data_IF_543248149518
#
_entry.id   IF_543248149518
#
_cell.length_a   1.000
_cell.length_b   1.000
_cell.length_c   1.000
_cell.angle_alpha   90.00
_cell.angle_beta   90.00
_cell.angle_gamma   90.00
#
_symmetry.space_group_name_H-M   'P 1'
#
loop_
_entity.id
_entity.type
_entity.pdbx_description
1 polymer ?
#
# COMPACT_ATOMS: atom_id res chain seq x y z
N UNK A 1 64.19 -57.43 79.59
CA UNK A 1 63.48 -57.35 78.32
C UNK A 1 63.42 -55.85 77.89
N UNK A 2 63.67 -55.22 76.56
CA UNK A 2 63.56 -54.08 76.06
C UNK A 2 62.21 -54.01 76.25
N UNK A 3 61.64 -52.15 76.56
CA UNK A 3 61.22 -50.96 75.66
C UNK A 3 62.01 -50.37 76.30
N UNK A 4 63.31 -49.59 75.39
CA UNK A 4 63.42 -48.01 75.22
C UNK A 4 62.02 -47.01 74.41
N UNK A 5 61.54 -46.36 75.23
CA UNK A 5 60.76 -45.38 74.28
C UNK A 5 61.73 -44.43 73.65
N UNK A 6 61.87 -44.39 72.85
CA UNK A 6 62.61 -43.38 72.21
C UNK A 6 61.62 -41.99 72.19
N UNK A 7 62.25 -41.05 72.74
CA UNK A 7 61.48 -39.57 72.48
C UNK A 7 61.52 -38.94 71.27
N UNK A 8 61.49 -39.67 70.00
CA UNK A 8 61.13 -39.27 69.21
C UNK A 8 59.40 -39.86 69.04
N UNK A 9 59.20 -40.78 69.40
CA UNK A 9 58.04 -41.21 69.60
C UNK A 9 56.76 -40.34 69.89
N UNK A 10 57.21 -40.03 71.22
CA UNK A 10 56.23 -39.03 72.25
C UNK A 10 55.72 -37.87 71.02
N UNK A 11 56.71 -37.14 70.49
CA UNK A 11 57.09 -36.04 69.89
C UNK A 11 56.09 -36.40 68.65
N UNK A 12 56.56 -37.49 67.75
CA UNK A 12 55.38 -37.87 66.62
C UNK A 12 53.81 -38.08 67.05
N UNK A 13 53.94 -38.62 68.44
CA UNK A 13 52.68 -38.95 68.89
C UNK A 13 51.51 -37.62 68.80
N UNK A 14 52.14 -36.70 69.77
CA UNK A 14 51.71 -35.51 70.06
C UNK A 14 51.44 -34.73 68.76
N UNK A 15 52.48 -34.68 67.88
CA UNK A 15 52.30 -33.89 66.43
C UNK A 15 50.55 -35.02 65.47
N UNK A 16 50.44 -36.18 65.80
CA UNK A 16 50.01 -36.64 65.00
C UNK A 16 48.81 -36.48 65.81
N UNK A 17 48.37 -36.29 66.58
CA UNK A 17 47.05 -35.95 67.84
C UNK A 17 46.47 -34.79 66.88
N UNK A 18 47.99 -34.06 67.34
CA UNK A 18 47.66 -32.25 66.85
C UNK A 18 46.68 -32.27 65.57
N UNK A 19 47.36 -33.06 64.40
CA UNK A 19 46.70 -32.71 63.28
C UNK A 19 45.54 -33.33 62.99
N UNK A 20 45.02 -34.98 63.53
CA UNK A 20 43.89 -35.49 64.16
C UNK A 20 42.89 -34.63 64.72
N UNK A 21 43.16 -33.75 65.71
CA UNK A 21 42.50 -32.88 66.14
C UNK A 21 42.08 -31.82 64.89
N UNK A 22 43.09 -31.16 64.21
CA UNK A 22 42.44 -30.65 63.16
C UNK A 22 42.21 -30.82 62.25
N UNK A 23 42.06 -31.76 61.50
CA UNK A 23 41.15 -32.59 60.65
C UNK A 23 39.91 -33.02 61.54
N UNK A 24 39.59 -33.64 62.56
CA UNK A 24 38.30 -33.63 63.08
C UNK A 24 37.59 -31.93 63.27
N UNK A 25 38.11 -31.22 63.56
CA UNK A 25 37.84 -29.60 63.82
C UNK A 25 37.39 -29.29 62.08
N UNK A 26 38.30 -29.74 60.98
CA UNK A 26 37.95 -29.05 59.61
C UNK A 26 36.27 -29.86 58.91
N UNK A 27 36.55 -31.38 59.37
CA UNK A 27 35.62 -31.92 59.12
C UNK A 27 34.20 -31.32 59.35
N UNK A 28 34.10 -31.08 61.45
CA UNK A 28 33.01 -30.67 62.01
C UNK A 28 32.12 -28.98 61.06
N UNK A 29 33.39 -28.52 60.73
CA UNK A 29 33.00 -27.15 59.99
C UNK A 29 33.20 -27.30 58.82
N UNK A 30 33.16 -28.20 58.07
CA UNK A 30 32.38 -28.50 56.54
C UNK A 30 31.41 -29.45 56.77
N UNK A 31 31.00 -29.81 57.74
CA UNK A 31 29.61 -30.12 58.17
C UNK A 31 28.57 -28.96 58.48
N UNK A 32 29.17 -28.15 59.26
CA UNK A 32 28.45 -27.27 59.80
C UNK A 32 27.76 -26.50 58.67
N UNK A 33 29.17 -26.05 57.65
CA UNK A 33 28.91 -25.36 56.33
C UNK A 33 27.86 -26.08 55.70
N UNK A 34 27.76 -27.27 55.43
CA UNK A 34 27.50 -27.80 54.50
C UNK A 34 25.65 -28.09 55.03
N UNK A 35 25.71 -28.07 56.10
CA UNK A 35 24.16 -28.06 57.25
C UNK A 35 23.72 -26.56 56.86
N UNK A 36 24.17 -25.16 56.99
CA UNK A 36 24.05 -24.07 57.11
C UNK A 36 24.10 -22.99 55.66
N UNK A 37 24.74 -23.53 54.88
CA UNK A 37 24.42 -23.13 53.32
C UNK A 37 23.96 -24.28 52.21
N UNK A 38 24.01 -25.56 52.79
CA UNK A 38 23.50 -26.24 51.80
C UNK A 38 22.53 -26.65 51.65
N UNK A 39 21.83 -27.06 52.85
CA UNK A 39 20.18 -27.16 52.86
C UNK A 39 19.65 -26.10 52.18
N UNK A 40 19.87 -24.73 52.89
CA UNK A 40 19.14 -23.71 52.67
C UNK A 40 19.49 -23.30 50.84
N UNK A 41 20.46 -23.27 50.05
CA UNK A 41 20.92 -24.04 48.88
C UNK A 41 19.71 -24.57 48.35
N UNK A 42 19.72 -25.89 48.84
CA UNK A 42 18.49 -26.90 48.18
C UNK A 42 17.09 -26.41 48.22
N UNK A 43 16.85 -25.80 49.21
CA UNK A 43 15.18 -25.30 49.50
C UNK A 43 15.11 -24.15 48.60
N UNK A 44 16.26 -22.97 48.20
CA UNK A 44 16.07 -22.28 46.99
C UNK A 44 16.20 -22.65 45.90
N UNK A 45 16.58 -23.56 45.40
CA UNK A 45 16.83 -24.60 44.08
C UNK A 45 15.75 -25.23 44.07
N UNK A 46 14.93 -25.55 44.92
CA UNK A 46 13.52 -26.47 44.82
C UNK A 46 12.55 -25.50 44.59
N UNK A 47 12.78 -24.27 45.47
CA UNK A 47 11.28 -23.32 44.59
C UNK A 47 11.79 -22.73 43.33
N UNK A 48 13.17 -22.41 43.02
CA UNK A 48 13.27 -21.59 41.67
C UNK A 48 12.81 -23.22 40.88
N UNK A 49 13.05 -23.96 40.42
CA UNK A 49 12.92 -25.38 40.25
C UNK A 49 11.09 -25.50 39.78
N UNK A 50 10.26 -25.24 41.09
CA UNK A 50 8.95 -25.06 41.38
C UNK A 50 8.45 -24.49 40.77
N UNK A 51 9.41 -23.11 40.30
CA UNK A 51 8.64 -21.99 39.83
C UNK A 51 8.53 -21.97 37.99
N UNK A 52 9.81 -22.34 37.44
CA UNK A 52 9.88 -23.20 35.97
C UNK A 52 8.56 -23.69 35.65
N UNK A 53 8.01 -25.28 36.38
CA UNK A 53 7.07 -25.43 36.73
C UNK A 53 5.35 -24.57 36.25
N UNK A 54 5.61 -23.80 37.04
CA UNK A 54 4.50 -22.85 36.66
C UNK A 54 4.17 -21.71 35.95
N UNK A 55 5.14 -21.70 35.26
CA UNK A 55 5.13 -21.25 33.66
C UNK A 55 4.34 -21.40 32.84
N UNK A 56 2.99 -22.15 32.95
CA UNK A 56 1.75 -22.60 31.76
C UNK A 56 0.78 -21.32 31.83
N UNK A 57 1.44 -20.27 32.11
CA UNK A 57 0.27 -18.71 31.82
C UNK A 57 0.43 -18.98 29.84
N UNK A 58 -0.71 -19.28 29.23
CA UNK A 58 -0.67 -19.20 27.58
C UNK A 58 -0.24 -18.01 27.49
N UNK A 59 0.65 -17.80 26.94
CA UNK A 59 1.31 -16.37 26.09
C UNK A 59 0.18 -15.94 25.26
N UNK A 60 -0.77 -15.22 25.80
CA UNK A 60 -1.98 -14.06 25.22
C UNK A 60 -1.33 -13.49 24.25
N UNK A 61 -1.00 -13.83 22.98
CA UNK A 61 -0.17 -13.02 21.91
C UNK A 61 -0.73 -11.71 21.93
N UNK A 62 -1.11 -10.49 22.80
CA UNK A 62 -1.66 -9.44 22.26
C UNK A 62 -1.10 -8.38 21.77
N UNK A 63 -1.22 -9.12 20.19
CA UNK A 63 -0.53 -8.26 19.40
C UNK A 63 -1.23 -6.63 19.61
N UNK A 64 -0.07 -5.78 18.92
CA UNK A 64 -0.09 -4.39 19.26
C UNK A 64 0.15 -3.67 18.03
N UNK A 65 0.93 -4.56 16.98
CA UNK A 65 1.70 -3.49 16.07
C UNK A 65 0.55 -3.71 15.09
N UNK A 66 0.47 -2.45 14.95
CA UNK A 66 -0.78 -1.80 13.44
C UNK A 66 -0.13 -2.78 12.35
N UNK A 67 -0.90 -3.15 11.67
CA UNK A 67 -1.07 -2.88 10.06
C UNK A 67 -0.61 -2.21 9.12
N UNK A 68 0.19 -2.38 7.86
CA UNK A 68 0.65 -1.27 6.80
C UNK A 68 -1.01 -1.33 6.55
N UNK A 69 -1.23 0.19 5.79
CA UNK A 69 -2.23 0.73 5.06
C UNK A 69 -2.40 -0.21 3.73
N UNK A 70 -3.72 0.06 3.73
CA UNK A 70 -4.20 -0.57 2.34
C UNK A 70 -3.52 -0.38 0.91
N UNK A 71 -2.84 -0.73 -0.05
CA UNK A 71 -2.65 -0.65 -1.16
C UNK A 71 -3.68 -0.74 -2.11
N UNK A 72 -4.23 0.65 -2.90
CA UNK A 72 -4.56 0.61 -4.07
C UNK A 72 -4.08 0.43 -5.29
N UNK A 73 -4.63 -0.36 -6.20
CA UNK A 73 -3.97 -0.46 -7.60
C UNK A 73 -3.97 0.95 -8.11
N UNK A 74 -3.54 1.31 -9.22
CA UNK A 74 -3.73 1.88 -10.22
C UNK A 74 -4.98 2.33 -10.66
N UNK A 75 -5.85 3.35 -10.97
CA UNK A 75 -7.21 3.96 -11.57
C UNK A 75 -6.47 4.91 -12.20
N UNK A 76 -7.57 5.76 -13.02
CA UNK A 76 -7.89 6.46 -14.21
C UNK A 76 -8.15 7.84 -12.88
N UNK A 77 -7.73 9.23 -13.26
CA UNK A 77 -7.89 9.99 -12.79
C UNK A 77 -9.16 10.62 -13.26
N UNK A 78 -9.75 10.38 -14.15
CA UNK A 78 -11.11 10.84 -15.15
C UNK A 78 -12.04 9.57 -15.56
N UNK A 79 -13.08 9.82 -14.96
CA UNK A 79 -14.24 9.02 -15.97
C UNK A 79 -15.43 9.58 -16.29
N UNK A 80 -16.25 9.03 -17.17
CA UNK A 80 -17.43 9.19 -17.70
C UNK A 80 -18.15 7.83 -16.94
N UNK A 81 -17.62 6.82 -16.13
CA UNK A 81 -18.53 5.94 -15.62
C UNK A 81 -19.03 6.99 -14.77
N UNK A 82 -20.37 6.55 -13.90
CA UNK A 82 -20.70 7.21 -12.61
C UNK A 82 -20.43 6.19 -11.87
N UNK A 83 -20.60 4.83 -11.99
CA UNK A 83 -19.51 3.96 -10.80
C UNK A 83 -18.15 3.50 -11.28
N UNK A 84 -17.77 3.40 -10.16
CA UNK A 84 -16.31 2.61 -9.99
C UNK A 84 -15.86 1.24 -9.36
N UNK A 85 -15.40 0.73 -9.43
CA UNK A 85 -14.62 -0.48 -8.23
C UNK A 85 -12.91 -0.06 -7.96
N UNK A 86 -12.33 0.09 -6.76
CA UNK A 86 -11.21 0.07 -6.15
C UNK A 86 -11.05 -1.23 -5.87
N UNK A 87 -10.02 -1.86 -6.46
CA UNK A 87 -9.17 -2.84 -5.90
C UNK A 87 -7.53 -2.66 -5.38
N UNK A 88 -7.32 -3.58 -4.51
CA UNK A 88 -5.95 -3.21 -4.23
C UNK A 88 -5.54 -4.24 -3.46
N UNK A 89 -4.48 -4.18 -2.51
CA UNK A 89 -4.19 -5.45 -1.24
C UNK A 89 -3.76 -5.01 0.06
N UNK A 90 -3.74 -5.11 0.97
CA UNK A 90 -3.16 -5.62 2.59
C UNK A 90 -2.78 -6.79 3.04
N UNK A 91 -3.04 -6.87 4.50
CA UNK A 91 -2.78 -8.06 5.20
C UNK A 91 -3.77 -9.07 4.64
N UNK A 92 -3.37 -10.74 4.37
CA UNK A 92 -4.65 -11.59 4.46
C UNK A 92 -5.51 -10.92 5.63
N UNK A 93 -6.79 -11.25 5.00
CA UNK A 93 -8.08 -11.58 5.77
C UNK A 93 -7.83 -10.17 6.94
N UNK A 94 -7.19 -9.19 6.76
CA UNK A 94 -8.02 -8.03 7.35
C UNK A 94 -8.87 -7.11 6.56
N UNK A 95 -9.79 -6.25 7.58
CA UNK A 95 -10.86 -5.56 7.50
C UNK A 95 -9.89 -4.07 7.03
N UNK A 96 -10.93 -3.72 5.67
CA UNK A 96 -10.05 -2.45 4.98
C UNK A 96 -11.63 -1.70 5.21
N UNK A 97 -11.36 -0.19 5.99
CA UNK A 97 -12.31 0.84 5.90
C UNK A 97 -12.26 1.25 5.11
N UNK A 98 -12.95 1.74 4.01
CA UNK A 98 -12.69 2.99 3.49
C UNK A 98 -13.97 3.88 3.94
N UNK A 99 -13.25 5.40 3.47
CA UNK A 99 -14.14 6.60 3.74
C UNK A 99 -14.32 7.12 2.16
N UNK A 100 -15.79 7.24 1.60
CA UNK A 100 -15.18 7.67 0.13
C UNK A 100 -16.75 8.26 0.14
N UNK A 101 -16.01 9.68 -0.47
CA UNK A 101 -17.35 11.10 -0.38
C UNK A 101 -17.60 11.14 0.97
N UNK A 102 -16.91 11.21 2.04
CA UNK A 102 -17.82 11.19 3.36
C UNK A 102 -18.30 9.97 3.69
N UNK A 103 -18.36 8.54 3.14
CA UNK A 103 -19.81 7.95 3.56
C UNK A 103 -18.22 6.51 3.76
N UNK A 104 -18.58 5.69 5.02
CA UNK A 104 -18.47 4.71 5.07
C UNK A 104 -18.81 3.40 4.26
N UNK A 105 -17.55 2.79 4.36
CA UNK A 105 -17.31 0.78 3.49
C UNK A 105 -16.71 0.18 3.90
N UNK A 106 -16.68 -0.94 4.22
CA UNK A 106 -15.44 -1.92 4.77
C UNK A 106 -15.73 -3.34 3.57
N UNK A 107 -14.67 -4.03 3.51
CA UNK A 107 -14.85 -5.12 2.77
C UNK A 107 -13.32 -5.95 3.85
N UNK A 108 -13.30 -7.42 3.22
CA UNK A 108 -12.09 -8.05 3.96
C UNK A 108 -11.15 -8.54 2.90
N UNK A 109 -10.09 -8.44 2.94
CA UNK A 109 -8.68 -9.27 2.44
C UNK A 109 -9.07 -10.27 2.26
N UNK A 110 -9.33 -11.25 1.08
CA UNK A 110 -8.41 -12.33 1.14
C UNK A 110 -7.63 -13.48 1.75
N UNK A 111 -7.53 -14.55 1.26
CA UNK A 111 -6.45 -14.96 1.85
C UNK A 111 -4.82 -14.73 0.89
N UNK A 112 -4.60 -14.10 0.07
CA UNK A 112 -3.63 -13.41 -0.52
C UNK A 112 -3.44 -11.76 -0.53
N UNK A 113 -4.29 -11.44 0.86
CA UNK A 113 -4.28 -10.23 0.31
C UNK A 113 -5.20 -9.56 -0.55
N UNK A 114 -5.56 -9.80 -1.42
CA UNK A 114 -6.36 -8.69 -2.39
C UNK A 114 -7.90 -8.56 -1.77
N UNK A 115 -8.13 -7.15 -2.29
CA UNK A 115 -9.63 -6.71 -1.72
C UNK A 115 -10.24 -5.57 -2.65
N UNK A 116 -11.57 -5.76 -2.97
CA UNK A 116 -12.24 -4.96 -4.05
C UNK A 116 -13.10 -4.45 -3.35
N UNK A 117 -13.69 -3.12 -3.54
CA UNK A 117 -15.11 -2.43 -3.48
C UNK A 117 -15.38 -1.92 -4.44
N UNK A 118 -16.62 -2.61 -5.14
CA UNK A 118 -17.28 -2.30 -5.91
C UNK A 118 -18.34 -1.31 -6.08
N UNK A 119 -19.09 -1.19 -7.04
CA UNK A 119 -20.03 -0.32 -6.90
C UNK A 119 -20.22 1.11 -6.48
N UNK A 120 -18.92 1.73 -6.01
CA UNK A 120 -18.84 3.25 -5.77
C UNK A 120 -19.73 4.46 -6.57
N UNK A 121 -20.59 4.65 -6.05
CA UNK A 121 -20.96 6.04 -6.80
C UNK A 121 -20.42 7.21 -7.07
N UNK A 122 -19.94 7.44 -8.04
CA UNK A 122 -19.88 9.09 -7.75
C UNK A 122 -20.46 9.99 -8.09
N UNK A 123 -20.26 11.10 -7.57
CA UNK A 123 -20.94 12.66 -7.88
C UNK A 123 -19.94 13.27 -8.42
N UNK A 124 -20.94 14.09 -9.66
CA UNK A 124 -20.65 14.99 -10.71
C UNK A 124 -18.66 15.62 -10.40
N UNK A 125 -17.97 16.07 -10.54
CA UNK A 125 -17.08 16.42 -10.30
C UNK A 125 -15.86 15.73 -9.68
N UNK A 126 -15.62 16.35 -9.22
CA UNK A 126 -14.81 16.00 -7.86
C UNK A 126 -15.30 14.69 -6.78
N UNK A 127 -14.12 13.36 -6.53
CA UNK A 127 -14.56 12.58 -5.54
C UNK A 127 -13.53 12.37 -4.86
N UNK A 128 -13.48 12.07 -3.57
CA UNK A 128 -12.71 12.04 -2.76
C UNK A 128 -12.47 10.97 -1.82
N UNK A 129 -11.59 9.74 -1.51
CA UNK A 129 -11.59 8.63 -0.73
C UNK A 129 -10.36 8.44 -0.12
N UNK A 130 -9.94 8.11 0.61
CA UNK A 130 -9.03 6.74 2.05
C UNK A 130 -9.38 6.22 2.49
N UNK A 131 -8.58 5.37 3.42
CA UNK A 131 -8.88 4.15 3.94
C UNK A 131 -8.02 3.65 5.35
N UNK A 132 -8.21 3.03 6.07
CA UNK A 132 -7.34 2.22 6.97
C UNK A 132 -8.18 1.05 6.93
N UNK A 133 -6.60 0.01 7.34
CA UNK A 133 -6.94 -1.72 7.51
C UNK A 133 -6.86 -1.99 8.88
N UNK A 134 -7.45 -2.71 9.38
CA UNK A 134 -7.73 -3.41 10.93
C UNK A 134 -7.26 -4.86 10.28
N UNK A 135 -6.44 -5.76 11.12
CA UNK A 135 -5.94 -6.89 11.51
C UNK A 135 -6.70 -7.45 12.49
N UNK A 136 -6.71 -9.03 12.32
CA UNK A 136 -7.17 -9.89 13.22
C UNK A 136 -6.98 -9.59 15.02
N UNK A 137 -6.42 -9.20 15.44
CA UNK A 137 -5.87 -8.93 16.59
C UNK A 137 -6.89 -6.97 16.90
N UNK A 138 -7.23 -6.49 16.12
CA UNK A 138 -7.72 -5.36 16.13
C UNK A 138 -7.12 -4.20 16.10
N UNK A 139 -5.88 -4.38 15.60
CA UNK A 139 -4.93 -2.63 15.71
C UNK A 139 -4.96 -2.18 14.21
N UNK A 140 -5.49 -1.07 14.12
CA UNK A 140 -5.68 0.15 12.95
C UNK A 140 -4.32 0.48 12.36
N UNK A 141 -3.98 0.84 10.63
CA UNK A 141 -2.99 1.15 10.29
C UNK A 141 -3.46 2.47 10.80
N UNK A 142 -2.29 3.38 9.88
CA UNK A 142 -2.27 4.66 9.09
C UNK A 142 -3.08 4.81 8.42
N UNK A 143 -3.87 6.17 8.14
CA UNK A 143 -4.56 6.63 6.70
C UNK A 143 -3.47 6.57 5.54
N UNK A 144 -4.48 5.99 4.37
CA UNK A 144 -3.84 6.17 3.06
C UNK A 144 -3.76 7.56 2.87
N UNK A 145 -3.11 8.15 2.06
CA UNK A 145 -3.38 9.74 1.54
C UNK A 145 -4.52 9.47 0.74
N UNK A 146 -4.92 10.34 0.91
CA UNK A 146 -6.33 10.87 0.15
C UNK A 146 -5.85 10.91 -2.04
N UNK A 147 -6.99 10.26 -2.12
CA UNK A 147 -6.99 9.88 -3.81
C UNK A 147 -8.06 10.66 -3.44
N UNK A 148 -8.08 10.81 -5.59
CA UNK A 148 -8.85 11.27 -5.90
C UNK A 148 -9.63 11.26 -7.77
N UNK A 149 -10.85 11.84 -7.83
CA UNK A 149 -11.49 10.97 -8.78
C UNK A 149 -12.20 12.10 -9.56
N UNK A 150 -11.94 12.17 -10.61
CA UNK A 150 -13.14 13.51 -11.62
C UNK A 150 -14.08 12.73 -12.37
N UNK A 151 -15.24 12.57 -11.76
CA UNK A 151 -16.58 12.08 -12.77
C UNK A 151 -16.94 13.44 -13.61
N UNK A 152 -16.80 12.74 -15.63
CA UNK A 152 -17.12 14.17 -15.89
C UNK A 152 -17.62 12.92 -17.24
N UNK A 153 -19.51 13.34 -17.49
CA UNK A 153 -19.55 12.40 -18.23
C UNK A 153 -20.73 13.40 -19.65
N UNK A 154 -20.03 14.52 -20.08
CA UNK A 154 -20.27 15.76 -21.17
C UNK A 154 -18.89 15.67 -22.09
N UNK A 155 -20.08 15.43 -22.85
CA UNK A 155 -18.94 15.95 -24.28
C UNK A 155 -18.17 16.87 -23.93
N UNK A 156 -17.24 17.24 -24.72
CA UNK A 156 -16.01 18.68 -24.25
C UNK A 156 -17.40 19.29 -25.99
N UNK A 157 -16.78 20.64 -25.51
CA UNK A 157 -17.24 22.02 -26.48
C UNK A 157 -16.32 21.60 -28.15
N UNK A 158 -17.26 21.48 -29.04
CA UNK A 158 -16.41 21.33 -30.53
C UNK A 158 -17.36 22.90 -31.39
N UNK A 159 -16.27 23.31 -32.15
CA UNK A 159 -16.70 24.53 -33.73
C UNK A 159 -15.86 24.17 -34.76
N UNK A 160 -16.32 24.02 -35.74
CA UNK A 160 -15.16 24.29 -36.86
C UNK A 160 -16.34 25.74 -37.49
N UNK A 161 -14.85 26.94 -37.48
CA UNK A 161 -15.36 27.91 -38.11
C UNK A 161 -14.71 28.06 -39.43
N UNK A 162 -14.32 27.29 -40.21
CA UNK A 162 -13.68 27.37 -41.49
C UNK A 162 -13.02 26.51 -41.91
N UNK A 163 -13.31 25.77 -42.98
CA UNK A 163 -14.32 26.23 -43.97
C UNK A 163 -16.05 25.61 -43.63
N UNK A 164 -17.21 26.67 -43.94
CA UNK A 164 -18.24 25.99 -43.58
C UNK A 164 -18.90 24.72 -44.22
N UNK A 165 -19.15 23.62 -43.36
CA UNK A 165 -20.24 22.85 -44.23
C UNK A 165 -20.66 22.88 -45.75
N UNK A 166 -20.18 22.03 -46.52
CA UNK A 166 -20.77 22.46 -48.09
C UNK A 166 -20.30 23.20 -48.72
N UNK A 167 -18.83 23.82 -48.54
CA UNK A 167 -18.29 24.85 -49.31
C UNK A 167 -17.75 24.31 -50.46
N UNK A 168 -17.60 25.10 -51.59
CA UNK A 168 -17.08 24.51 -52.75
C UNK A 168 -16.11 25.31 -52.72
N UNK A 169 -15.05 25.08 -53.87
CA UNK A 169 -13.49 25.44 -54.24
C UNK A 169 -13.41 25.07 -55.49
N UNK A 170 -13.03 25.85 -56.36
CA UNK A 170 -12.21 25.95 -57.76
C UNK A 170 -11.16 26.31 -58.00
N UNK A 171 -10.51 25.18 -59.11
CA UNK A 171 -9.48 25.83 -59.58
C UNK A 171 -8.19 25.48 -59.07
N UNK A 172 -6.85 24.98 -59.52
CA UNK A 172 -5.56 24.25 -59.04
C UNK A 172 -4.99 25.39 -58.06
N UNK A 173 -5.36 26.51 -57.67
CA UNK A 173 -4.92 27.45 -56.63
C UNK A 173 -5.84 27.09 -55.29
N UNK A 174 -6.89 26.75 -55.13
CA UNK A 174 -7.69 26.40 -54.17
C UNK A 174 -7.60 24.98 -53.79
N UNK A 175 -7.08 23.99 -54.34
CA UNK A 175 -6.84 22.46 -54.27
C UNK A 175 -6.50 22.00 -52.55
N UNK A 176 -5.55 23.80 -52.06
CA UNK A 176 -5.10 23.06 -50.51
C UNK A 176 -5.99 23.93 -49.73
N UNK A 177 -6.90 23.60 -48.65
CA UNK A 177 -7.37 24.38 -47.53
C UNK A 177 -7.18 23.91 -46.51
N UNK A 178 -7.13 24.84 -45.62
CA UNK A 178 -6.73 24.76 -44.27
C UNK A 178 -8.29 24.77 -43.07
N UNK A 179 -8.86 23.69 -42.78
CA UNK A 179 -9.97 23.46 -41.37
C UNK A 179 -9.32 24.30 -39.96
N UNK A 180 -9.89 25.16 -39.69
CA UNK A 180 -9.99 25.93 -38.71
C UNK A 180 -11.34 26.02 -37.37
N UNK A 181 -10.67 25.54 -35.95
CA UNK A 181 -11.90 25.58 -35.19
C UNK A 181 -11.40 26.14 -33.96
N UNK A 182 -12.47 25.88 -32.93
CA UNK A 182 -11.77 25.50 -31.61
C UNK A 182 -12.74 24.13 -31.07
N UNK A 183 -11.83 23.93 -29.69
CA UNK A 183 -12.51 22.83 -28.75
C UNK A 183 -12.33 23.25 -27.39
N UNK A 184 -12.68 22.82 -26.26
CA UNK A 184 -12.21 23.00 -24.84
C UNK A 184 -10.90 23.04 -24.52
N UNK A 185 -10.36 23.12 -24.21
CA UNK A 185 -9.10 22.93 -23.69
C UNK A 185 -8.48 21.74 -22.69
N UNK A 186 -7.45 21.47 -23.38
CA UNK A 186 -6.26 20.22 -22.44
C UNK A 186 -7.34 19.07 -23.14
N UNK A 187 -8.43 18.58 -24.55
CA UNK A 187 -9.27 17.78 -25.57
C UNK A 187 -8.00 17.81 -26.36
N UNK A 188 -8.46 16.17 -26.84
CA UNK A 188 -7.40 15.32 -28.16
C UNK A 188 -8.19 15.69 -29.48
N UNK A 189 -8.10 16.83 -30.19
CA UNK A 189 -8.89 16.62 -31.42
C UNK A 189 -8.05 15.76 -32.87
N UNK A 190 -9.07 15.14 -33.58
CA UNK A 190 -8.56 14.66 -34.42
C UNK A 190 -9.64 14.71 -35.74
N UNK A 191 -8.87 14.62 -37.03
CA UNK A 191 -9.67 15.13 -38.29
C UNK A 191 -9.19 14.08 -39.11
N UNK A 192 -9.85 13.29 -39.60
CA UNK A 192 -10.12 11.54 -40.23
C UNK A 192 -9.37 10.58 -39.41
N UNK A 193 -9.48 10.64 -38.19
CA UNK A 193 -8.23 9.75 -37.44
C UNK A 193 -6.64 10.17 -37.12
N UNK A 194 -6.98 11.42 -37.48
CA UNK A 194 -5.13 11.92 -37.31
C UNK A 194 -5.29 12.88 -36.58
N UNK A 195 -4.68 13.13 -34.99
CA UNK A 195 -4.37 13.86 -34.25
C UNK A 195 -3.85 15.10 -35.07
N UNK A 196 -4.55 16.44 -34.54
CA UNK A 196 -3.77 17.45 -34.69
C UNK A 196 -3.51 18.41 -33.59
N UNK A 197 -2.74 19.18 -33.28
CA UNK A 197 -2.40 20.09 -32.40
C UNK A 197 -3.38 21.54 -32.24
N UNK A 198 -3.69 21.09 -30.96
CA UNK A 198 -5.00 22.64 -30.36
C UNK A 198 -3.66 23.19 -29.59
N UNK A 199 -4.12 24.65 -29.54
CA UNK A 199 -3.08 25.26 -28.57
C UNK A 199 -4.02 25.81 -27.30
N UNK A 200 -3.21 26.46 -26.75
CA UNK A 200 -3.52 26.73 -25.08
C UNK A 200 -5.46 27.44 -24.76
N UNK A 201 -5.41 28.33 -25.92
CA UNK A 201 -6.68 28.47 -26.23
C UNK A 201 -8.30 27.71 -26.34
N UNK A 202 -7.52 26.27 -26.99
CA UNK A 202 -8.34 25.43 -27.98
C UNK A 202 -8.54 25.46 -29.44
N UNK A 203 -7.66 26.47 -29.90
CA UNK A 203 -7.97 26.83 -31.64
C UNK A 203 -7.10 25.52 -32.12
N UNK A 204 -7.47 25.39 -33.31
CA UNK A 204 -6.88 24.41 -34.02
C UNK A 204 -7.37 24.44 -35.26
N UNK A 205 -5.88 24.00 -36.48
CA UNK A 205 -5.95 24.18 -38.05
C UNK A 205 -5.57 22.94 -38.44
N UNK A 206 -5.28 22.81 -39.58
CA UNK A 206 -5.15 21.40 -40.65
C UNK A 206 -5.33 22.24 -41.84
N UNK A 207 -4.29 22.12 -42.32
CA UNK A 207 -4.11 22.36 -43.69
C UNK A 207 -3.65 20.68 -44.31
N UNK A 208 -4.98 20.66 -45.64
CA UNK A 208 -5.04 19.13 -46.52
C UNK A 208 -5.32 19.79 -47.89
N UNK A 209 -5.17 18.60 -48.87
CA UNK A 209 -5.36 18.88 -50.35
C UNK A 209 -6.58 18.04 -50.67
N UNK A 210 -7.65 18.57 -50.94
CA UNK A 210 -8.49 18.46 -51.62
C UNK A 210 -8.57 17.21 -52.99
N UNK A 211 -9.81 16.10 -52.94
CA UNK A 211 -9.87 15.71 -54.00
C UNK A 211 -10.71 16.19 -54.99
N UNK A 212 -10.57 15.69 -56.39
CA UNK A 212 -11.72 16.13 -57.19
C UNK A 212 -13.39 15.59 -56.75
N UNK A 213 -14.32 16.26 -57.19
CA UNK A 213 -15.64 15.94 -56.56
C UNK A 213 -15.76 16.26 -54.73
N UNK A 214 -16.57 15.35 -54.25
CA UNK A 214 -17.15 15.56 -52.68
C UNK A 214 -15.85 15.09 -51.61
N UNK A 215 -15.79 15.57 -51.03
CA UNK A 215 -14.63 15.06 -49.77
C UNK A 215 -14.74 15.59 -48.33
N UNK A 216 -15.07 14.27 -47.42
CA UNK A 216 -15.73 14.47 -46.35
C UNK A 216 -14.92 14.51 -45.25
N UNK A 217 -14.82 15.11 -44.29
CA UNK A 217 -13.89 14.96 -42.79
C UNK A 217 -14.63 14.80 -42.12
N UNK A 218 -14.22 14.37 -40.54
CA UNK A 218 -14.73 14.27 -39.53
C UNK A 218 -13.78 14.29 -38.62
N UNK A 219 -14.09 15.35 -37.82
CA UNK A 219 -13.26 16.16 -36.71
C UNK A 219 -13.94 15.72 -35.24
N UNK A 220 -13.19 15.09 -34.47
CA UNK A 220 -13.44 14.58 -33.05
C UNK A 220 -12.58 15.63 -31.98
N UNK A 221 -13.16 15.70 -31.15
CA UNK A 221 -12.88 15.76 -29.85
C UNK A 221 -12.47 15.08 -28.97
N UNK A 222 -12.15 14.81 -27.90
CA UNK A 222 -11.90 13.22 -26.86
C UNK A 222 -11.61 14.14 -25.62
N UNK A 223 -12.26 14.44 -24.78
CA UNK A 223 -11.55 14.66 -23.16
C UNK A 223 -11.20 13.54 -22.09
N UNK A 224 -10.39 13.93 -21.23
CA UNK A 224 -9.59 13.47 -19.96
C UNK A 224 -10.30 12.01 -19.97
N UNK A 225 -11.82 11.98 -19.32
CA UNK A 225 -12.65 11.29 -18.87
C UNK A 225 -13.21 10.18 -20.58
N UNK A 226 -12.68 10.19 -21.30
CA UNK A 226 -13.10 9.49 -22.84
C UNK A 226 -14.78 10.28 -23.32
N UNK A 227 -15.31 11.41 -22.66
CA UNK A 227 -16.08 11.58 -23.70
C UNK A 227 -16.17 12.48 -24.81
N UNK A 228 -16.87 12.58 -25.74
CA UNK A 228 -16.45 12.92 -27.18
C UNK A 228 -17.68 13.34 -27.87
N UNK A 229 -17.36 14.56 -28.79
CA UNK A 229 -18.10 15.19 -29.94
C UNK A 229 -17.29 14.71 -31.17
N UNK A 230 -18.12 14.21 -32.23
CA UNK A 230 -17.78 14.42 -33.81
C UNK A 230 -18.93 15.70 -34.29
N UNK A 231 -17.83 16.25 -35.27
CA UNK A 231 -18.42 16.89 -36.29
C UNK A 231 -17.87 16.58 -38.05
N UNK A 232 -19.30 16.60 -38.82
CA UNK A 232 -18.72 16.74 -39.75
C UNK A 232 -18.79 17.75 -41.06
N UNK A 233 -18.10 17.97 -42.20
CA UNK A 233 -17.85 18.55 -42.78
C UNK A 233 -17.59 17.98 -44.09
N UNK A 234 -18.27 18.34 -45.65
CA UNK A 234 -18.33 18.23 -46.70
C UNK A 234 -17.68 19.57 -47.17
N UNK A 235 -16.56 19.57 -48.20
CA UNK A 235 -16.00 20.11 -49.17
C UNK A 235 -15.92 19.89 -50.27
N UNK A 236 -16.64 20.77 -51.28
CA UNK A 236 -16.73 20.13 -52.82
C UNK A 236 -15.37 20.70 -53.65
N UNK A 237 -14.81 20.24 -54.40
CA UNK A 237 -13.38 20.41 -55.12
C UNK A 237 -13.69 20.06 -56.98
N UNK A 238 -13.91 21.15 -57.80
CA UNK A 238 -13.68 21.47 -58.80
C UNK A 238 -12.61 22.14 -59.31
N UNK A 239 -11.75 21.23 -60.46
CA UNK A 239 -10.40 21.74 -60.80
C UNK A 239 -10.45 23.01 -62.18
#
# INVERSE_FOLDING_TARGET
MSRNYSRLASVEESRNLRRAITYIVLAIFGLVLLFFLGIPALGKFTAFVSDLGKSNKPITSNDKTPPAPPRFNTFSDYTNQNQISLSGTTEPGATIKLTFNGNGSETMADKEGFFTFSNLNLNDGNNAFFATTVDAAGNISQQTQEYKIVFDNKPPELTVDNPSDGSTFFGSKQRQVTIQGTSESGVSVTINDRIIVVDDDGKFQYTLTLNEGENKFVIKATDQAGNFIEKEITLNFSS
#
